data_IF_709571017299
#
_entry.id   IF_709571017299
#
_cell.length_a   1.000
_cell.length_b   1.000
_cell.length_c   1.000
_cell.angle_alpha   90.00
_cell.angle_beta   90.00
_cell.angle_gamma   90.00
#
_symmetry.space_group_name_H-M   'P 1'
#
loop_
_entity.id
_entity.type
_entity.pdbx_description
1 polymer ?
#
# COMPACT_ATOMS: atom_id res chain seq x y z
N UNK A 1 -12.50 -7.39 -9.57
CA UNK A 1 -12.06 -5.32 -9.81
C UNK A 1 -12.01 -4.98 -8.01
N UNK A 2 -11.61 -4.65 -7.50
CA UNK A 2 -11.03 -4.20 -5.85
C UNK A 2 -10.03 -2.91 -6.08
N UNK A 3 -10.35 -1.83 -6.86
CA UNK A 3 -8.86 -1.03 -7.44
C UNK A 3 -9.65 0.43 -6.18
N UNK A 4 -8.94 0.76 -5.08
CA UNK A 4 -9.15 2.15 -4.81
C UNK A 4 -7.98 2.69 -4.67
N UNK A 5 -8.01 4.03 -6.06
CA UNK A 5 -6.84 4.63 -5.90
C UNK A 5 -7.05 5.90 -4.70
N UNK A 6 -6.29 7.22 -4.53
CA UNK A 6 -6.98 8.30 -4.28
C UNK A 6 -8.19 9.02 -5.01
N UNK A 7 -8.89 9.87 -4.28
CA UNK A 7 -10.13 10.41 -5.72
C UNK A 7 -9.20 10.81 -6.70
N UNK A 8 -9.58 10.55 -8.26
CA UNK A 8 -9.35 11.59 -9.12
C UNK A 8 -9.00 11.37 -10.41
N UNK A 9 -8.77 10.06 -10.11
CA UNK A 9 -8.31 9.12 -11.42
C UNK A 9 -9.69 8.25 -11.78
N UNK A 10 -9.57 8.01 -13.01
CA UNK A 10 -10.79 7.62 -13.91
C UNK A 10 -11.03 5.86 -13.42
N UNK A 11 -10.18 5.74 -12.73
CA UNK A 11 -10.61 3.79 -12.07
C UNK A 11 -10.72 3.96 -10.01
N UNK A 12 -10.69 5.23 -9.46
CA UNK A 12 -10.99 5.63 -8.58
C UNK A 12 -12.16 4.96 -7.80
N UNK A 13 -12.90 3.65 -8.30
CA UNK A 13 -13.67 3.34 -7.42
C UNK A 13 -13.92 1.74 -6.54
N UNK A 14 -14.28 1.88 -5.45
CA UNK A 14 -13.87 1.37 -4.27
C UNK A 14 -14.47 -0.07 -4.91
N UNK A 15 -15.64 -0.37 -5.57
CA UNK A 15 -16.25 -1.42 -6.32
C UNK A 15 -16.43 -1.60 -8.03
N UNK A 16 -15.79 -2.18 -8.75
CA UNK A 16 -16.56 -2.07 -9.94
C UNK A 16 -16.63 -3.36 -10.33
N UNK A 17 -17.81 -3.65 -9.84
CA UNK A 17 -18.61 -5.45 -9.84
C UNK A 17 -19.02 -5.18 -11.26
N UNK A 18 -19.07 -6.33 -12.17
CA UNK A 18 -20.25 -6.61 -12.97
C UNK A 18 -21.26 -6.96 -12.28
N UNK A 19 -21.41 -7.49 -11.44
CA UNK A 19 -22.70 -7.22 -10.62
C UNK A 19 -23.21 -5.86 -9.76
N UNK A 20 -23.73 -4.97 -11.42
CA UNK A 20 -24.04 -3.98 -11.55
C UNK A 20 -25.74 -3.99 -10.18
N UNK A 21 -26.24 -5.27 -10.32
CA UNK A 21 -27.50 -5.62 -9.98
C UNK A 21 -28.01 -5.49 -8.54
N UNK A 22 -27.57 -5.16 -7.52
CA UNK A 22 -26.80 -4.31 -6.30
C UNK A 22 -26.63 -2.98 -6.28
N UNK A 23 -26.53 -2.46 -6.74
CA UNK A 23 -26.32 -0.63 -6.78
C UNK A 23 -26.77 0.05 -6.90
N UNK A 24 -28.10 0.72 -6.59
CA UNK A 24 -28.94 1.67 -7.11
C UNK A 24 -27.91 3.03 -6.12
N UNK A 25 -26.61 2.89 -6.44
CA UNK A 25 -26.30 4.20 -5.71
C UNK A 25 -25.23 4.67 -6.81
N UNK A 26 -24.31 5.99 -6.93
CA UNK A 26 -23.33 6.94 -7.42
C UNK A 26 -22.04 5.88 -6.73
N UNK A 27 -20.93 5.76 -7.12
CA UNK A 27 -19.26 4.92 -7.21
C UNK A 27 -19.02 6.00 -6.05
N UNK A 28 -18.91 5.45 -5.05
CA UNK A 28 -18.65 5.97 -4.17
C UNK A 28 -17.16 6.19 -3.99
N UNK A 29 -16.34 7.06 -4.44
CA UNK A 29 -15.26 7.23 -5.19
C UNK A 29 -14.41 7.54 -3.62
N UNK A 30 -13.27 7.25 -3.69
CA UNK A 30 -12.20 7.25 -2.73
C UNK A 30 -12.49 8.17 -1.77
N UNK A 31 -12.16 8.02 -0.24
CA UNK A 31 -12.73 9.26 0.73
C UNK A 31 -10.45 10.17 1.13
N UNK A 32 -9.79 9.78 0.30
CA UNK A 32 -8.83 10.18 -0.15
C UNK A 32 -8.79 10.84 -1.47
N UNK A 33 -7.93 11.46 -0.90
CA UNK A 33 -7.70 13.00 -2.33
C UNK A 33 -7.05 13.75 -1.82
N UNK A 34 -6.24 13.53 -3.14
CA UNK A 34 -4.92 14.75 -3.07
C UNK A 34 -5.21 16.31 -3.29
N UNK A 35 -6.23 16.64 -3.94
CA UNK A 35 -6.88 17.60 -3.86
C UNK A 35 -7.61 18.34 -2.85
N UNK A 36 -7.96 17.43 -1.74
CA UNK A 36 -8.90 18.12 -0.78
C UNK A 36 -7.35 18.13 0.15
N UNK A 37 -6.33 16.83 0.48
CA UNK A 37 -5.36 17.55 1.14
C UNK A 37 -4.36 18.59 1.02
N UNK A 38 -4.32 19.15 -0.63
CA UNK A 38 -3.71 20.30 -0.88
C UNK A 38 -4.72 21.78 -0.55
N UNK A 39 -5.67 21.60 -0.70
CA UNK A 39 -7.00 22.63 -0.33
C UNK A 39 -7.11 22.76 1.10
N UNK A 40 -6.90 21.60 2.32
CA UNK A 40 -7.12 21.44 3.14
C UNK A 40 -8.57 20.92 3.54
N UNK A 41 -8.90 20.66 2.55
CA UNK A 41 -10.25 20.05 2.72
C UNK A 41 -10.69 18.53 3.35
N UNK A 42 -9.89 18.62 4.81
CA UNK A 42 -9.82 17.70 5.49
C UNK A 42 -11.03 16.89 6.43
N UNK A 43 -11.84 17.23 6.17
CA UNK A 43 -12.99 16.81 7.60
C UNK A 43 -13.17 15.63 7.42
N UNK A 44 -13.44 15.21 6.30
CA UNK A 44 -13.55 13.89 5.94
C UNK A 44 -12.89 12.60 6.46
N UNK A 45 -11.54 12.65 6.23
CA UNK A 45 -10.42 11.72 6.07
C UNK A 45 -10.19 12.20 7.68
N UNK A 46 -10.03 13.06 8.16
CA UNK A 46 -10.11 13.10 10.24
C UNK A 46 -11.16 12.49 10.49
N UNK A 47 -12.10 12.39 10.57
CA UNK A 47 -13.69 11.81 11.14
C UNK A 47 -13.16 10.20 10.98
N UNK A 48 -12.81 9.87 9.56
CA UNK A 48 -12.62 8.42 9.51
C UNK A 48 -11.53 8.05 10.26
N UNK A 49 -10.01 8.93 10.49
CA UNK A 49 -9.36 8.71 11.30
C UNK A 49 -9.73 8.55 12.75
N UNK A 50 -10.55 9.28 13.49
CA UNK A 50 -11.16 8.72 14.75
C UNK A 50 -11.61 7.97 14.80
N UNK A 51 -12.56 7.32 13.83
CA UNK A 51 -13.26 5.75 13.45
C UNK A 51 -11.95 4.87 13.93
N UNK A 52 -11.12 4.72 12.79
CA UNK A 52 -10.02 3.97 13.08
C UNK A 52 -9.40 3.78 14.14
N UNK A 53 -9.47 5.28 15.01
CA UNK A 53 -8.07 5.07 16.17
C UNK A 53 -9.21 4.45 17.45
N UNK A 54 -10.25 4.76 17.45
CA UNK A 54 -11.36 4.34 18.16
C UNK A 54 -11.75 2.87 18.42
N UNK A 55 -10.88 2.13 17.18
CA UNK A 55 -11.07 0.92 17.89
C UNK A 55 -9.61 -0.06 18.16
N UNK A 56 -8.63 1.26 18.05
CA UNK A 56 -7.41 0.95 17.98
C UNK A 56 -5.88 0.55 17.10
N UNK A 57 -6.65 0.70 15.15
CA UNK A 57 -6.29 0.51 14.29
C UNK A 57 -5.07 1.43 14.27
N UNK A 58 -4.11 1.22 13.72
CA UNK A 58 -2.70 2.07 14.21
C UNK A 58 -2.00 2.17 12.83
N UNK A 59 -2.26 1.53 11.60
CA UNK A 59 -1.78 1.40 10.32
C UNK A 59 -2.73 1.71 9.42
N UNK A 60 -2.40 2.00 8.08
CA UNK A 60 -2.83 2.77 6.90
C UNK A 60 -2.36 2.82 5.43
N UNK A 61 -2.97 1.79 4.55
CA UNK A 61 -2.47 2.39 3.36
C UNK A 61 -3.24 2.80 2.23
N UNK A 62 -3.51 3.74 2.31
CA UNK A 62 -4.35 4.44 1.45
C UNK A 62 -4.72 4.19 0.25
N UNK A 63 -3.47 4.09 -0.66
CA UNK A 63 -4.00 3.83 -2.32
C UNK A 63 -3.99 2.49 -2.51
N UNK A 64 -4.11 1.99 -3.93
CA UNK A 64 -4.13 0.46 -4.52
C UNK A 64 -3.00 -0.02 -3.82
N UNK A 65 -3.23 -1.38 -3.78
CA UNK A 65 -1.57 -2.87 -4.02
C UNK A 65 -1.93 -3.06 -5.16
N UNK A 66 -2.42 -3.00 -6.49
CA UNK A 66 -2.06 -3.14 -7.74
C UNK A 66 -1.49 -1.71 -8.35
N UNK A 67 -0.17 -1.69 -8.31
CA UNK A 67 0.73 -0.29 -8.55
C UNK A 67 0.38 0.14 -9.98
N UNK A 68 -0.13 1.44 -10.35
CA UNK A 68 -0.44 1.84 -11.46
C UNK A 68 0.45 3.39 -11.42
N UNK A 69 0.95 3.60 -12.54
CA UNK A 69 1.42 5.27 -12.96
C UNK A 69 1.24 6.39 -12.40
N UNK A 70 -0.39 5.75 -12.26
CA UNK A 70 -1.75 6.96 -11.85
C UNK A 70 -1.41 7.93 -9.85
N UNK A 71 -0.95 6.85 -9.31
CA UNK A 71 -0.99 6.82 -8.21
C UNK A 71 0.29 6.18 -7.28
N UNK A 72 1.34 7.44 -7.30
CA UNK A 72 2.37 7.86 -7.17
C UNK A 72 2.42 8.81 -6.13
N UNK A 73 2.86 8.19 -4.61
CA UNK A 73 2.96 9.38 -3.70
C UNK A 73 4.38 10.12 -4.11
N UNK A 74 5.37 9.49 -5.10
CA UNK A 74 5.99 10.77 -4.87
C UNK A 74 6.19 12.17 -5.40
N UNK A 75 4.56 11.91 -6.52
CA UNK A 75 4.37 13.07 -7.28
C UNK A 75 3.35 14.26 -6.35
N UNK A 76 3.33 13.73 -4.84
CA UNK A 76 2.67 13.90 -4.17
C UNK A 76 3.31 14.57 -2.55
N UNK A 77 4.21 14.58 -2.36
CA UNK A 77 4.83 14.77 -1.45
C UNK A 77 4.40 15.65 -0.14
N UNK A 78 4.15 16.90 -0.44
CA UNK A 78 3.44 18.05 0.18
C UNK A 78 1.87 17.44 0.87
N UNK A 79 1.54 16.88 0.00
CA UNK A 79 -0.26 16.15 0.87
C UNK A 79 0.34 14.88 1.43
N UNK A 80 1.30 14.24 1.17
CA UNK A 80 1.46 13.22 2.16
C UNK A 80 2.49 13.58 3.09
N UNK A 81 2.73 15.03 3.24
CA UNK A 81 3.06 15.24 4.84
C UNK A 81 1.97 15.53 5.47
N UNK A 82 0.61 16.53 5.23
CA UNK A 82 -0.23 16.60 5.29
C UNK A 82 -1.14 15.48 5.95
N UNK A 83 -1.40 13.96 4.84
CA UNK A 83 -2.07 12.92 5.37
C UNK A 83 -1.20 12.63 6.83
N UNK A 84 0.23 12.42 7.05
CA UNK A 84 0.87 12.52 7.99
C UNK A 84 0.62 13.02 9.20
N UNK A 85 0.31 14.00 9.26
CA UNK A 85 0.31 14.91 10.04
C UNK A 85 -0.95 14.48 10.71
N UNK A 86 -2.22 14.46 9.77
CA UNK A 86 -3.52 13.65 10.29
C UNK A 86 -3.67 12.68 10.82
N UNK A 87 -2.51 11.72 10.46
CA UNK A 87 -2.57 10.28 10.75
C UNK A 87 -1.88 9.89 11.97
N UNK A 88 -0.80 10.65 12.30
CA UNK A 88 0.27 10.71 13.65
C UNK A 88 -0.55 11.27 14.62
N UNK A 89 -1.71 12.59 14.33
CA UNK A 89 -2.56 12.94 15.98
C UNK A 89 -3.38 11.93 16.18
N UNK A 90 -3.59 10.83 15.02
CA UNK A 90 -4.83 9.44 16.15
C UNK A 90 -3.66 8.65 16.42
N UNK A 91 -2.07 8.32 16.27
CA UNK A 91 -1.20 7.50 16.51
C UNK A 91 -0.97 6.28 15.35
N UNK A 92 -1.45 6.90 14.02
CA UNK A 92 -1.77 5.78 12.40
C UNK A 92 -0.61 6.15 12.05
N UNK A 93 -0.07 5.36 11.38
CA UNK A 93 1.04 5.00 10.44
C UNK A 93 0.68 5.13 9.37
N UNK A 94 1.35 5.73 8.06
CA UNK A 94 1.08 5.77 6.94
C UNK A 94 1.61 4.48 6.18
N UNK A 95 1.36 3.96 4.95
CA UNK A 95 1.92 2.72 4.03
C UNK A 95 1.66 3.08 2.86
N UNK A 96 2.46 2.87 1.92
CA UNK A 96 2.30 2.79 0.57
C UNK A 96 2.89 1.76 -0.17
N UNK A 97 2.30 1.76 -1.93
CA UNK A 97 1.95 0.41 -2.43
C UNK A 97 3.47 0.77 -3.71
N UNK A 98 4.49 0.87 -3.69
CA UNK A 98 5.48 1.11 -4.49
C UNK A 98 5.50 -0.21 -5.49
N UNK A 99 5.66 -0.10 -6.66
CA UNK A 99 6.30 -1.02 -7.68
C UNK A 99 7.15 -1.65 -7.21
N UNK A 100 7.66 -2.54 -7.62
CA UNK A 100 9.61 -3.15 -7.62
C UNK A 100 10.09 -2.15 -8.26
N UNK A 101 10.09 -1.51 -8.96
CA UNK A 101 11.50 -0.73 -9.25
C UNK A 101 11.93 0.55 -8.80
N UNK A 102 10.57 1.24 -7.71
CA UNK A 102 10.78 1.92 -6.94
C UNK A 102 11.00 1.71 -5.58
N UNK A 103 10.57 0.64 -5.42
CA UNK A 103 10.55 -0.17 -3.65
C UNK A 103 11.85 0.03 -3.06
N UNK A 104 13.08 -0.69 -3.68
CA UNK A 104 14.25 -0.61 -3.41
C UNK A 104 15.11 0.56 -3.78
N UNK A 105 14.78 1.56 -4.48
CA UNK A 105 15.74 3.08 -4.18
C UNK A 105 15.59 3.52 -2.94
N UNK A 106 16.78 3.98 -2.57
CA UNK A 106 17.05 4.56 -1.68
C UNK A 106 16.75 6.13 -1.05
N UNK A 107 16.79 6.98 -2.16
CA UNK A 107 16.40 8.08 -2.83
C UNK A 107 14.94 8.43 -2.77
N UNK A 108 14.42 7.35 -3.60
CA UNK A 108 12.68 7.15 -3.02
C UNK A 108 12.16 6.62 -1.28
N UNK A 109 12.79 6.03 -0.82
CA UNK A 109 12.51 6.08 0.64
C UNK A 109 13.29 7.26 1.31
N UNK A 110 14.49 8.05 0.86
CA UNK A 110 14.33 9.12 1.44
C UNK A 110 13.50 10.34 1.46
N UNK A 111 13.02 10.34 -0.23
CA UNK A 111 11.84 11.50 -0.46
C UNK A 111 10.57 11.16 0.38
N UNK A 112 10.49 9.85 0.53
CA UNK A 112 9.00 9.58 1.08
C UNK A 112 9.15 9.72 3.40
N UNK A 113 10.35 9.33 3.25
CA UNK A 113 10.68 9.79 5.22
C UNK A 113 10.89 11.14 5.36
N UNK A 114 11.59 11.69 4.02
CA UNK A 114 11.52 13.22 4.45
C UNK A 114 10.39 14.15 4.77
N UNK A 115 9.73 13.80 3.76
CA UNK A 115 7.75 14.12 3.93
C UNK A 115 7.16 13.62 4.84
N UNK A 116 7.41 12.71 5.47
CA UNK A 116 6.56 12.32 6.59
C UNK A 116 7.26 11.13 7.42
N UNK A 117 8.25 11.82 8.73
CA UNK A 117 9.50 10.99 9.15
C UNK A 117 8.84 9.55 10.13
N UNK A 118 7.88 9.65 10.10
CA UNK A 118 6.98 8.52 11.17
C UNK A 118 6.41 7.66 9.98
N UNK A 119 6.57 7.77 8.88
CA UNK A 119 5.91 7.01 8.09
C UNK A 119 6.39 5.37 7.90
N UNK A 120 4.95 4.45 8.04
CA UNK A 120 5.20 2.91 8.62
C UNK A 120 5.64 1.95 7.91
N UNK A 121 5.84 2.13 6.28
CA UNK A 121 6.80 1.16 5.41
C UNK A 121 6.25 1.15 3.93
N UNK A 122 6.52 -0.04 3.42
CA UNK A 122 5.88 -0.59 2.36
C UNK A 122 4.70 -1.78 2.27
N UNK A 123 3.72 -1.41 1.16
CA UNK A 123 2.56 -2.64 0.96
C UNK A 123 3.15 -2.81 -0.11
N UNK A 124 3.35 -4.70 -0.13
CA UNK A 124 3.52 -4.99 -1.52
C UNK A 124 2.79 -6.41 -2.02
N UNK A 125 2.73 -6.17 -3.19
CA UNK A 125 2.06 -7.07 -4.01
C UNK A 125 3.38 -7.45 -5.41
N UNK A 126 3.66 -8.57 -5.34
CA UNK A 126 4.79 -8.67 -6.46
C UNK A 126 4.39 -10.20 -6.51
N UNK A 127 4.61 -10.53 -8.17
CA UNK A 127 4.33 -11.99 -9.08
C UNK A 127 3.40 -12.84 -9.01
N UNK A 128 2.08 -12.21 -8.95
CA UNK A 128 0.67 -11.88 -8.64
C UNK A 128 -0.38 -11.49 -9.87
N UNK A 129 -0.65 -12.00 -10.02
CA UNK A 129 -1.97 -10.98 -10.95
C UNK A 129 -1.34 -9.68 -12.16
N UNK A 130 -0.30 -10.53 -12.56
CA UNK A 130 0.26 -9.67 -14.01
C UNK A 130 1.33 -8.26 -12.80
N UNK A 131 1.22 -8.73 -11.55
CA UNK A 131 1.89 -7.34 -10.97
C UNK A 131 3.58 -7.99 -10.72
N UNK A 132 4.54 -7.18 -11.52
CA UNK A 132 5.88 -7.25 -11.65
C UNK A 132 6.73 -7.95 -10.36
N UNK A 133 8.10 -8.21 -10.52
CA UNK A 133 8.46 -8.56 -9.27
C UNK A 133 8.45 -10.05 -8.87
N UNK A 134 9.14 -10.56 -8.01
CA UNK A 134 9.68 -11.60 -7.25
C UNK A 134 8.93 -11.44 -5.47
N UNK A 135 8.41 -11.85 -4.69
CA UNK A 135 8.43 -12.09 -3.34
C UNK A 135 9.09 -13.15 -2.77
N UNK A 136 10.47 -13.65 -3.39
CA UNK A 136 11.45 -14.68 -3.15
C UNK A 136 12.46 -13.32 -1.79
N UNK A 137 12.73 -14.01 -0.23
CA UNK A 137 13.89 -13.38 0.07
C UNK A 137 14.66 -12.39 -0.52
N UNK A 138 15.16 -13.26 -1.57
CA UNK A 138 16.63 -12.39 -2.55
C UNK A 138 15.94 -11.24 -3.57
N UNK A 139 14.78 -10.86 -3.21
CA UNK A 139 14.08 -9.83 -4.36
C UNK A 139 13.85 -8.90 -3.21
N UNK A 140 13.06 -9.25 -1.82
CA UNK A 140 12.58 -8.36 -0.56
C UNK A 140 13.52 -8.09 0.05
N UNK A 141 14.93 -8.91 0.17
CA UNK A 141 15.39 -8.24 1.37
C UNK A 141 16.13 -6.71 0.86
N UNK A 142 16.41 -6.66 -0.51
CA UNK A 142 17.07 -5.24 -0.75
C UNK A 142 16.10 -4.29 -0.69
N UNK A 143 14.74 -4.60 -0.80
CA UNK A 143 13.56 -3.62 -0.32
C UNK A 143 13.61 -3.37 1.37
N UNK A 144 13.63 -3.98 1.78
CA UNK A 144 13.97 -4.22 3.55
C UNK A 144 14.81 -3.67 3.96
N UNK A 145 16.15 -3.39 3.21
CA UNK A 145 17.39 -3.16 3.51
C UNK A 145 17.44 -1.03 3.41
N UNK A 146 16.62 -0.66 2.25
CA UNK A 146 16.29 0.27 2.01
C UNK A 146 15.44 1.35 2.61
N UNK A 147 14.12 0.67 3.37
CA UNK A 147 13.59 1.54 4.41
C UNK A 147 14.41 0.88 5.87
N UNK A 148 15.02 0.04 6.54
CA UNK A 148 15.59 0.05 7.02
C UNK A 148 16.13 1.22 8.19
N UNK A 149 16.92 2.01 7.58
CA UNK A 149 17.79 3.12 8.28
C UNK A 149 16.38 4.29 8.90
N UNK A 150 15.16 3.75 8.64
CA UNK A 150 13.83 4.71 9.13
C UNK A 150 13.04 3.40 10.04
N UNK A 151 13.58 2.57 10.33
CA UNK A 151 12.52 1.77 11.40
C UNK A 151 11.41 1.30 10.44
N UNK A 152 11.17 1.73 9.09
CA UNK A 152 10.79 1.29 8.43
C UNK A 152 9.96 -0.56 7.99
N UNK A 153 8.87 -1.29 7.82
CA UNK A 153 8.52 -2.20 8.17
C UNK A 153 8.03 -2.47 6.43
N UNK A 154 8.31 -3.80 5.87
CA UNK A 154 7.77 -4.30 4.35
C UNK A 154 6.63 -5.61 4.45
N UNK A 155 5.54 -5.04 4.32
CA UNK A 155 4.35 -5.69 4.66
C UNK A 155 4.23 -6.43 2.50
N UNK A 156 4.38 -7.78 2.81
CA UNK A 156 4.65 -8.52 1.40
C UNK A 156 3.52 -9.43 1.71
N UNK A 157 2.23 -9.04 1.04
CA UNK A 157 1.10 -10.04 0.41
C UNK A 157 1.62 -11.61 0.31
N UNK A 158 1.48 -12.24 1.08
CA UNK A 158 1.53 -13.76 0.59
C UNK A 158 0.47 -14.45 -0.67
N UNK A 159 -0.20 -13.67 -1.58
CA UNK A 159 -1.18 -13.72 -2.25
C UNK A 159 -0.27 -13.86 -3.87
N UNK A 160 -0.33 -15.63 -4.05
CA UNK A 160 0.32 -15.67 -4.80
C UNK A 160 -0.14 -16.85 -5.90
N UNK A 161 -0.39 -17.33 -6.65
CA UNK A 161 -0.82 -18.23 -7.06
C UNK A 161 -0.31 -18.75 -8.83
N UNK A 162 -0.71 -19.36 -9.83
CA UNK A 162 -0.48 -19.21 -11.13
C UNK A 162 0.35 -20.54 -11.26
N UNK A 163 1.05 -20.72 -13.17
CA UNK A 163 1.72 -21.74 -13.68
C UNK A 163 3.27 -21.29 -13.58
N UNK A 164 3.21 -20.30 -13.02
CA UNK A 164 4.81 -20.66 -12.69
C UNK A 164 5.10 -20.94 -11.65
N UNK A 165 3.86 -21.35 -10.23
CA UNK A 165 3.76 -22.31 -9.09
C UNK A 165 3.96 -23.40 -9.29
N UNK A 166 3.17 -23.90 -8.21
CA UNK A 166 2.98 -25.72 -8.40
C UNK A 166 1.84 -26.17 -8.87
N UNK A 167 0.94 -25.12 -9.66
CA UNK A 167 -0.61 -24.50 -10.33
C UNK A 167 -1.67 -25.34 -9.33
N UNK A 168 -1.56 -25.79 -8.13
CA UNK A 168 -2.79 -25.94 -7.26
C UNK A 168 -2.55 -24.48 -6.54
N UNK A 169 -3.39 -23.59 -7.00
CA UNK A 169 -3.68 -22.47 -6.21
C UNK A 169 -4.03 -22.49 -4.89
N UNK A 170 -4.69 -23.52 -4.39
CA UNK A 170 -4.90 -24.03 -2.97
C UNK A 170 -3.70 -23.87 -2.29
N UNK A 171 -2.52 -24.54 -2.87
CA UNK A 171 -0.89 -24.49 -2.27
C UNK A 171 0.14 -23.89 -2.68
N UNK A 172 -0.23 -23.35 -3.57
CA UNK A 172 0.80 -22.21 -4.68
C UNK A 172 1.16 -21.01 -3.26
N UNK A 173 0.88 -20.49 -2.28
CA UNK A 173 1.09 -19.48 -1.66
C UNK A 173 1.83 -20.36 -0.40
N UNK A 174 1.63 -21.63 0.14
CA UNK A 174 2.59 -22.54 1.22
C UNK A 174 3.95 -22.73 0.67
N UNK A 175 4.08 -23.36 -0.91
CA UNK A 175 4.39 -24.34 -1.18
C UNK A 175 6.07 -23.22 -1.96
N UNK A 176 5.96 -21.82 -1.86
CA UNK A 176 6.30 -20.57 -2.20
C UNK A 176 7.00 -20.60 -0.89
N UNK A 177 6.00 -19.61 -0.05
CA UNK A 177 6.89 -19.23 0.97
C UNK A 177 7.27 -20.03 1.81
N UNK A 178 6.96 -20.79 2.18
CA UNK A 178 7.72 -22.08 3.30
C UNK A 178 9.34 -22.47 2.84
N UNK A 179 9.35 -22.36 1.93
CA UNK A 179 10.76 -22.36 0.95
C UNK A 179 11.83 -21.13 1.39
N UNK A 180 10.86 -19.72 2.00
CA UNK A 180 11.46 -18.57 2.02
C UNK A 180 11.76 -18.41 4.08
N UNK A 181 10.82 -19.68 4.39
CA UNK A 181 10.73 -19.30 6.08
C UNK A 181 12.61 -18.76 6.50
N UNK A 182 12.85 -17.89 7.69
CA UNK A 182 13.72 -18.07 7.79
C UNK A 182 14.50 -16.72 7.21
N UNK A 183 14.41 -17.11 6.14
CA UNK A 183 15.48 -15.79 5.33
C UNK A 183 15.05 -14.01 5.06
N UNK A 184 13.57 -14.02 5.36
CA UNK A 184 13.34 -13.00 5.24
C UNK A 184 14.06 -11.83 6.22
N UNK A 185 14.34 -10.84 5.69
CA UNK A 185 14.72 -9.73 6.53
C UNK A 185 14.06 -9.25 8.19
N UNK A 186 14.68 -8.76 8.97
CA UNK A 186 13.53 -9.15 10.09
C UNK A 186 12.37 -7.91 10.74
N UNK A 187 12.76 -6.61 9.35
CA UNK A 187 11.57 -5.92 9.33
C UNK A 187 10.91 -6.40 8.14
N UNK A 188 10.47 -7.56 7.63
CA UNK A 188 9.70 -7.96 6.79
C UNK A 188 8.28 -8.75 7.47
N UNK A 189 7.10 -8.57 6.83
CA UNK A 189 6.35 -9.04 7.53
C UNK A 189 5.51 -9.91 6.13
N UNK A 190 5.25 -11.00 6.41
CA UNK A 190 4.75 -11.90 5.32
C UNK A 190 3.03 -12.36 5.30
#
# INVERSE_FOLDING_TARGET
NHWSYFRGFAEDAWMNDHHAEFSDGPRVASIFSWADLRDGNTTRVSQWLRLLASTGINGLAPGDINWQFQNNMLDHLPELSTLCELTRAHGIRVFWSPNALLAPNVSVAAAIWGACPDFGGYLLKLGSEEQPGSPSPAAINPIADAVAQYNGTVLLRAFVYGTEYSGNRITDALDFFSKGDGQYAANVIV
#
